data_IF_709609405489
#
_entry.id   IF_709609405489
#
_cell.length_a   1.000
_cell.length_b   1.000
_cell.length_c   1.000
_cell.angle_alpha   90.00
_cell.angle_beta   90.00
_cell.angle_gamma   90.00
#
_symmetry.space_group_name_H-M   'P 1'
#
loop_
_entity.id
_entity.type
_entity.pdbx_description
1 polymer ?
#
# COMPACT_ATOMS: atom_id res chain seq x y z
N UNK A 1 20.42 -24.17 19.28
CA UNK A 1 20.66 -24.12 18.27
C UNK A 1 20.44 -25.39 17.69
N UNK A 2 20.00 -25.66 16.06
CA UNK A 2 19.70 -27.08 15.55
C UNK A 2 20.71 -28.21 15.93
N UNK A 3 20.22 -28.88 15.11
CA UNK A 3 21.05 -30.35 15.17
C UNK A 3 22.18 -30.59 13.72
N UNK A 4 22.23 -29.18 13.49
CA UNK A 4 23.06 -29.09 11.86
C UNK A 4 24.72 -28.87 12.45
N UNK A 5 25.57 -29.07 11.82
CA UNK A 5 26.77 -29.13 12.19
C UNK A 5 27.08 -27.57 11.84
N UNK A 6 26.55 -26.78 11.42
CA UNK A 6 26.91 -25.81 10.91
C UNK A 6 27.39 -24.96 12.21
N UNK A 7 28.85 -24.12 12.22
CA UNK A 7 29.23 -23.41 12.89
C UNK A 7 28.58 -22.08 12.20
N UNK A 8 28.36 -21.11 13.32
CA UNK A 8 28.37 -19.44 12.72
C UNK A 8 29.28 -19.24 14.20
N UNK A 9 30.21 -17.56 13.35
CA UNK A 9 30.81 -16.68 14.52
C UNK A 9 29.94 -15.67 14.86
N UNK A 10 29.85 -15.56 16.21
CA UNK A 10 28.92 -14.75 16.84
C UNK A 10 29.88 -13.61 17.29
N UNK A 11 29.44 -12.26 17.18
CA UNK A 11 30.01 -11.34 17.72
C UNK A 11 29.49 -10.07 18.51
N UNK A 12 29.90 -10.29 19.80
CA UNK A 12 29.01 -10.03 21.43
C UNK A 12 29.84 -8.70 21.81
N UNK A 13 29.26 -7.74 22.22
CA UNK A 13 29.95 -6.98 23.51
C UNK A 13 30.92 -5.72 22.87
N UNK A 14 30.30 -5.35 21.49
CA UNK A 14 30.95 -4.29 20.98
C UNK A 14 31.16 -3.03 21.96
N UNK A 15 31.65 -2.03 21.89
CA UNK A 15 31.74 -1.08 22.23
C UNK A 15 31.20 0.15 21.54
N UNK A 16 30.65 -0.20 20.10
CA UNK A 16 29.82 0.70 19.57
C UNK A 16 28.84 -0.24 18.62
N UNK A 17 27.91 -0.73 18.88
CA UNK A 17 26.49 -0.87 18.65
C UNK A 17 25.14 -0.66 17.93
N UNK A 18 26.21 0.12 16.59
CA UNK A 18 25.40 0.73 15.64
C UNK A 18 24.81 -0.55 14.34
N UNK A 19 25.02 -1.58 14.61
CA UNK A 19 25.15 -2.81 13.78
C UNK A 19 24.32 -3.76 14.27
N UNK A 20 23.05 -4.38 13.79
CA UNK A 20 22.14 -5.84 14.84
C UNK A 20 21.91 -6.70 13.51
N UNK A 21 22.40 -7.90 13.74
CA UNK A 21 21.99 -8.91 13.09
C UNK A 21 20.85 -9.71 13.07
N UNK A 22 19.99 -9.93 12.45
CA UNK A 22 18.46 -10.69 12.80
C UNK A 22 18.34 -12.12 12.01
N UNK A 23 18.75 -13.11 12.92
CA UNK A 23 18.90 -14.47 11.95
C UNK A 23 17.73 -14.95 12.03
N UNK A 24 17.13 -15.24 10.49
CA UNK A 24 16.02 -15.82 10.28
C UNK A 24 16.49 -17.16 10.14
N UNK A 25 15.47 -18.41 10.86
CA UNK A 25 15.69 -19.81 10.76
C UNK A 25 14.26 -20.29 10.14
N UNK A 26 14.62 -21.48 9.21
CA UNK A 26 13.28 -22.31 8.60
C UNK A 26 13.88 -23.16 8.29
N UNK A 27 12.33 -24.16 7.88
CA UNK A 27 12.58 -25.18 7.54
C UNK A 27 12.69 -25.75 5.92
N UNK A 28 12.64 -23.93 4.97
CA UNK A 28 12.47 -24.64 3.95
C UNK A 28 13.21 -23.13 2.96
N UNK A 29 13.79 -22.99 2.28
CA UNK A 29 14.52 -21.84 1.81
C UNK A 29 13.12 -20.75 1.50
N UNK A 30 12.01 -20.99 0.96
CA UNK A 30 10.62 -19.90 0.28
C UNK A 30 10.44 -19.43 1.38
N UNK A 31 10.18 -19.75 2.67
CA UNK A 31 9.83 -19.86 3.71
C UNK A 31 10.94 -18.66 4.85
N UNK A 32 12.20 -18.98 4.51
CA UNK A 32 13.58 -17.93 4.75
C UNK A 32 13.35 -16.60 3.56
N UNK A 33 13.00 -16.14 2.51
CA UNK A 33 13.34 -15.61 1.73
C UNK A 33 11.73 -14.92 1.78
N UNK A 34 11.15 -15.24 2.29
CA UNK A 34 9.72 -14.57 2.61
C UNK A 34 9.82 -13.77 3.55
N UNK A 35 10.05 -14.42 4.89
CA UNK A 35 10.73 -13.68 6.16
C UNK A 35 11.42 -12.56 5.84
N UNK A 36 12.51 -12.96 4.93
CA UNK A 36 13.56 -11.44 4.73
C UNK A 36 12.86 -10.81 4.10
N UNK A 37 11.59 -10.56 3.27
CA UNK A 37 10.82 -9.72 2.51
C UNK A 37 10.39 -9.22 3.57
N UNK A 38 9.41 -9.94 4.24
CA UNK A 38 8.53 -8.84 4.92
C UNK A 38 9.58 -8.76 6.69
N UNK A 39 10.53 -8.48 6.97
CA UNK A 39 11.35 -7.94 7.85
C UNK A 39 11.93 -6.73 7.28
N UNK A 40 12.35 -6.71 5.96
CA UNK A 40 12.70 -5.81 5.15
C UNK A 40 11.95 -4.58 4.89
N UNK A 41 10.41 -4.79 5.06
CA UNK A 41 9.21 -4.09 4.35
C UNK A 41 9.22 -3.32 6.23
N UNK A 42 9.00 -4.65 7.11
CA UNK A 42 9.02 -3.66 8.16
C UNK A 42 9.54 -2.81 8.71
N UNK A 43 10.88 -3.05 8.72
CA UNK A 43 11.91 -1.96 8.68
C UNK A 43 11.89 -0.70 8.18
N UNK A 44 11.62 -0.53 6.89
CA UNK A 44 11.13 0.47 5.73
C UNK A 44 9.99 1.24 6.73
N UNK A 45 8.90 0.65 6.99
CA UNK A 45 7.89 0.91 8.00
C UNK A 45 8.20 1.74 9.10
N UNK A 46 9.30 0.92 9.96
CA UNK A 46 9.39 1.64 10.85
C UNK A 46 10.32 3.03 10.79
N UNK A 47 11.14 3.19 10.01
CA UNK A 47 12.47 3.76 9.75
C UNK A 47 11.32 4.78 9.09
N UNK A 48 10.30 5.10 8.69
CA UNK A 48 9.14 5.66 8.39
C UNK A 48 8.25 6.70 9.11
N UNK A 49 8.15 5.62 9.96
CA UNK A 49 7.50 6.50 11.45
C UNK A 49 8.42 7.22 12.44
N UNK A 50 9.56 6.58 12.50
CA UNK A 50 10.72 7.53 13.16
C UNK A 50 10.85 8.94 12.37
N UNK A 51 11.04 8.89 10.98
CA UNK A 51 10.98 10.54 10.18
C UNK A 51 9.39 11.25 10.46
N UNK A 52 8.63 10.44 10.52
CA UNK A 52 7.34 11.37 10.80
C UNK A 52 6.58 10.73 10.91
N UNK A 53 6.11 10.37 12.31
CA UNK A 53 5.12 9.98 13.25
C UNK A 53 3.25 10.00 12.76
N UNK A 54 3.08 10.57 11.31
CA UNK A 54 1.79 10.88 10.85
C UNK A 54 1.59 9.48 10.23
N UNK A 55 0.19 9.28 10.83
CA UNK A 55 -0.08 7.61 10.32
C UNK A 55 -1.50 7.84 9.77
N UNK A 56 -1.63 6.86 8.47
CA UNK A 56 -3.07 6.62 7.98
C UNK A 56 -3.73 5.73 8.15
N UNK A 57 -5.04 5.08 8.16
CA UNK A 57 -5.31 4.18 8.08
C UNK A 57 -5.21 3.25 7.08
N UNK A 58 -5.16 1.98 7.01
CA UNK A 58 -5.64 0.87 5.94
C UNK A 58 -6.51 0.69 5.26
N UNK A 59 -6.78 -0.92 4.85
CA UNK A 59 -7.86 -1.46 4.32
C UNK A 59 -8.27 -0.43 2.86
N UNK A 60 -7.31 0.12 1.93
CA UNK A 60 -8.26 1.48 1.05
C UNK A 60 -8.55 2.20 1.30
N UNK A 61 -8.71 2.51 3.00
CA UNK A 61 -9.57 3.64 3.57
C UNK A 61 -9.16 4.92 3.44
N UNK A 62 -8.18 5.43 3.54
CA UNK A 62 -7.41 6.50 2.94
C UNK A 62 -7.46 7.25 1.49
N UNK A 63 -7.63 6.25 0.38
CA UNK A 63 -7.80 5.59 -0.88
C UNK A 63 -9.31 6.37 -1.72
N UNK A 64 -10.27 5.92 -0.83
CA UNK A 64 -11.61 6.11 -0.79
C UNK A 64 -12.11 7.50 -0.51
N UNK A 65 -10.91 7.80 0.86
CA UNK A 65 -10.93 9.61 1.45
C UNK A 65 -11.08 10.27 0.09
N UNK A 66 -9.98 9.95 -0.36
CA UNK A 66 -9.20 10.96 -1.12
C UNK A 66 -10.30 11.28 -2.64
N UNK A 67 -10.83 9.86 -2.84
CA UNK A 67 -11.56 9.69 -4.17
C UNK A 67 -12.57 10.33 -3.92
N UNK A 68 -13.35 10.33 -2.45
CA UNK A 68 -14.03 11.59 -2.65
C UNK A 68 -14.06 12.69 -2.55
N UNK A 69 -12.98 13.21 -2.06
CA UNK A 69 -12.62 14.52 -1.92
C UNK A 69 -12.20 15.05 -3.40
N UNK A 70 -11.37 14.70 -3.86
CA UNK A 70 -11.04 14.65 -5.64
C UNK A 70 -12.29 14.65 -6.79
N UNK A 71 -13.32 14.05 -6.25
CA UNK A 71 -14.74 13.85 -6.82
C UNK A 71 -15.24 15.17 -6.94
N UNK A 72 -15.60 15.53 -5.36
CA UNK A 72 -16.40 16.71 -5.31
C UNK A 72 -15.35 17.77 -5.84
N UNK A 73 -14.13 18.02 -5.51
CA UNK A 73 -13.07 19.19 -6.17
C UNK A 73 -13.73 18.98 -7.52
N UNK A 74 -13.77 18.21 -8.69
CA UNK A 74 -13.85 17.57 -10.12
C UNK A 74 -14.66 18.63 -10.49
N UNK A 75 -16.32 18.40 -9.71
CA UNK A 75 -17.36 19.50 -9.80
C UNK A 75 -17.33 20.71 -9.86
N UNK A 76 -15.93 21.21 -9.40
CA UNK A 76 -15.54 23.04 -9.34
C UNK A 76 -14.75 22.94 -10.21
N UNK A 77 -14.29 22.37 -11.27
CA UNK A 77 -13.36 22.67 -12.35
C UNK A 77 -14.60 22.75 -13.60
N UNK A 78 -14.30 23.92 -14.16
CA UNK A 78 -14.69 24.25 -15.80
C UNK A 78 -13.65 23.48 -16.15
N UNK A 79 -14.13 22.89 -17.73
CA UNK A 79 -13.16 22.22 -18.46
C UNK A 79 -13.09 21.11 -18.66
N UNK A 80 -12.14 20.62 -19.63
CA UNK A 80 -11.68 18.82 -19.71
C UNK A 80 -11.09 18.25 -19.24
N UNK A 81 -10.64 19.51 -18.05
CA UNK A 81 -9.52 18.73 -16.95
C UNK A 81 -10.45 18.29 -15.84
N UNK A 82 -11.58 18.23 -15.69
CA UNK A 82 -12.34 17.54 -15.18
C UNK A 82 -12.57 16.26 -14.80
N UNK A 83 -12.94 15.94 -16.54
CA UNK A 83 -12.58 14.41 -16.75
C UNK A 83 -11.35 13.65 -16.22
N UNK A 84 -10.17 14.20 -16.12
CA UNK A 84 -8.83 14.20 -16.30
C UNK A 84 -8.91 13.65 -13.91
N UNK A 85 -9.90 14.46 -13.74
CA UNK A 85 -9.63 14.81 -12.05
C UNK A 85 -10.63 13.24 -12.08
N UNK A 86 -11.87 13.32 -12.42
CA UNK A 86 -12.92 12.20 -12.52
C UNK A 86 -12.29 10.64 -12.39
N UNK A 87 -11.54 10.78 -13.70
CA UNK A 87 -10.52 9.43 -13.90
C UNK A 87 -9.09 9.11 -13.20
N UNK A 88 -9.02 10.09 -12.13
CA UNK A 88 -7.87 9.74 -11.22
C UNK A 88 -8.57 9.54 -9.78
N UNK A 89 -10.02 9.89 -9.52
CA UNK A 89 -10.42 9.25 -8.98
C UNK A 89 -11.09 8.14 -8.94
N UNK A 90 -11.30 7.07 -9.98
CA UNK A 90 -11.56 6.05 -10.16
C UNK A 90 -10.48 5.51 -10.30
N UNK A 91 -9.42 6.31 -10.36
CA UNK A 91 -8.43 5.01 -10.12
C UNK A 91 -7.52 5.09 -9.00
N UNK A 92 -7.92 6.09 -7.92
CA UNK A 92 -8.24 5.57 -6.76
C UNK A 92 -8.60 4.32 -5.86
N UNK A 93 -9.94 4.37 -6.16
CA UNK A 93 -11.04 3.37 -6.21
C UNK A 93 -10.62 2.10 -6.73
N UNK A 94 -9.64 1.51 -7.48
CA UNK A 94 -9.05 0.28 -8.00
C UNK A 94 -8.57 -0.22 -7.21
N UNK A 95 -7.49 0.65 -5.93
CA UNK A 95 -6.85 -0.28 -4.90
C UNK A 95 -7.49 -1.01 -3.82
N UNK A 96 -8.69 -0.69 -3.18
CA UNK A 96 -9.87 -1.06 -2.11
C UNK A 96 -10.62 -2.26 -3.15
N UNK A 97 -10.82 -2.25 -4.14
CA UNK A 97 -11.42 -3.07 -5.23
C UNK A 97 -10.71 -3.92 -5.47
N UNK A 98 -9.35 -3.80 -5.69
CA UNK A 98 -8.26 -4.92 -5.83
C UNK A 98 -8.11 -5.66 -4.65
N UNK A 99 -8.22 -5.11 -3.37
CA UNK A 99 -7.66 -5.61 -2.10
C UNK A 99 -9.28 -6.37 -1.64
N UNK A 100 -10.64 -5.98 -2.11
CA UNK A 100 -11.93 -7.10 -1.87
C UNK A 100 -11.95 -7.78 -2.63
N UNK A 101 -10.89 -8.03 -4.14
CA UNK A 101 -10.76 -9.14 -4.89
C UNK A 101 -10.14 -10.00 -4.31
N UNK A 102 -8.57 -9.53 -4.03
CA UNK A 102 -7.66 -10.74 -3.77
C UNK A 102 -8.08 -11.30 -2.04
N UNK A 103 -9.49 -10.87 -1.39
CA UNK A 103 -9.82 -11.64 -0.20
C UNK A 103 -10.77 -12.22 -0.43
N UNK A 104 -11.61 -12.61 -1.56
CA UNK A 104 -12.16 -13.10 -1.82
C UNK A 104 -14.03 -12.67 -1.64
N UNK A 105 -13.66 -11.27 -1.81
CA UNK A 105 -15.10 -10.60 -1.53
C UNK A 105 -15.32 -10.04 -2.55
N UNK A 106 -16.62 -9.62 -3.06
CA UNK A 106 -17.30 -8.77 -4.33
C UNK A 106 -16.52 -7.38 -3.99
N UNK A 107 -15.77 -6.89 -5.22
CA UNK A 107 -15.38 -5.38 -5.25
C UNK A 107 -16.24 -4.43 -5.31
N UNK A 108 -17.21 -4.88 -6.11
CA UNK A 108 -18.14 -3.25 -6.41
C UNK A 108 -18.93 -3.67 -5.24
N UNK A 109 -20.07 -4.39 -4.38
CA UNK A 109 -20.26 -3.90 -3.31
C UNK A 109 -19.79 -4.17 -2.12
N UNK A 110 -18.35 -4.85 -1.76
CA UNK A 110 -17.61 -4.18 -1.07
C UNK A 110 -17.00 -2.75 -0.87
N UNK A 111 -16.52 -2.00 -1.81
CA UNK A 111 -16.12 -0.33 -2.31
C UNK A 111 -17.85 0.32 -1.67
N UNK A 112 -18.77 0.11 -2.54
CA UNK A 112 -19.99 1.20 -2.51
C UNK A 112 -20.39 1.07 -1.28
N UNK A 113 -20.30 0.03 -0.41
CA UNK A 113 -20.72 -0.35 0.64
C UNK A 113 -19.67 0.92 1.76
N UNK A 114 -19.12 0.42 1.86
CA UNK A 114 -17.35 1.19 2.41
C UNK A 114 -17.63 2.78 2.27
N UNK A 115 -17.88 3.27 0.90
CA UNK A 115 -17.99 4.29 0.31
C UNK A 115 -19.09 5.10 1.41
N UNK A 116 -20.34 5.07 0.66
CA UNK A 116 -21.30 4.87 1.18
C UNK A 116 -21.92 5.12 3.34
N UNK A 117 -20.87 3.87 3.96
CA UNK A 117 -20.40 4.56 5.13
C UNK A 117 -19.59 5.53 5.85
N UNK A 118 -18.45 5.33 4.82
CA UNK A 118 -17.45 6.85 5.16
C UNK A 118 -18.52 8.16 4.97
N UNK A 119 -19.44 8.70 4.23
CA UNK A 119 -19.78 9.42 3.82
C UNK A 119 -21.22 9.40 4.78
N UNK A 120 -21.69 8.59 5.30
CA UNK A 120 -23.10 8.73 6.11
C UNK A 120 -22.51 8.73 8.05
N UNK A 121 -21.45 8.48 7.88
CA UNK A 121 -20.68 8.35 8.87
C UNK A 121 -19.88 9.23 9.54
N UNK A 122 -19.40 9.88 8.18
CA UNK A 122 -18.33 10.94 8.01
C UNK A 122 -16.84 10.39 9.11
N UNK A 123 -17.12 9.31 8.42
CA UNK A 123 -15.58 8.02 9.48
C UNK A 123 -14.52 7.82 8.46
N UNK A 124 -13.16 8.59 8.07
CA UNK A 124 -12.47 8.22 6.81
C UNK A 124 -11.77 7.18 7.55
N UNK A 125 -11.90 6.07 8.69
CA UNK A 125 -10.91 5.02 8.94
C UNK A 125 -12.17 3.99 8.62
N UNK A 126 -12.87 4.11 7.68
CA UNK A 126 -13.34 2.69 7.14
C UNK A 126 -12.87 2.02 5.67
N UNK A 127 -12.61 1.04 5.70
CA UNK A 127 -11.67 0.39 4.54
C UNK A 127 -12.67 -1.16 4.15
N UNK A 128 -12.19 -1.98 3.45
CA UNK A 128 -11.86 -3.27 3.51
C UNK A 128 -11.46 -4.07 4.13
N UNK A 129 -12.39 -5.08 4.89
CA UNK A 129 -12.00 -5.93 6.00
C UNK A 129 -11.48 -7.20 5.06
N UNK A 130 -10.33 -7.43 4.92
CA UNK A 130 -9.67 -8.08 4.43
C UNK A 130 -9.76 -9.74 5.15
N UNK A 131 -10.22 -9.44 6.26
CA UNK A 131 -9.93 -10.51 7.73
C UNK A 131 -11.10 -11.49 7.83
N UNK A 132 -11.72 -10.52 7.42
CA UNK A 132 -13.67 -11.09 8.09
C UNK A 132 -13.69 -11.03 9.19
N UNK A 133 -12.74 -10.14 10.09
CA UNK A 133 -13.07 -10.11 11.41
C UNK A 133 -14.61 -9.46 11.78
N UNK A 134 -15.06 -8.88 10.41
CA UNK A 134 -16.88 -8.56 11.15
C UNK A 134 -16.95 -6.66 11.31
N UNK A 135 -15.89 -5.66 11.11
CA UNK A 135 -15.65 -4.56 11.27
C UNK A 135 -15.16 -3.84 10.35
N UNK A 136 -15.68 -2.97 9.83
CA UNK A 136 -14.81 -1.89 8.64
C UNK A 136 -14.35 -1.05 9.00
N UNK A 137 -14.25 -0.91 10.91
CA UNK A 137 -13.22 0.20 11.07
C UNK A 137 -12.00 0.21 11.27
N UNK A 138 -10.76 -0.01 10.36
CA UNK A 138 -9.60 -0.16 10.44
C UNK A 138 -8.58 0.61 11.70
N UNK A 139 -9.27 1.16 12.36
CA UNK A 139 -8.63 1.59 14.17
C UNK A 139 -9.09 0.67 14.67
N UNK A 140 -9.95 0.28 14.73
CA UNK A 140 -10.64 -1.22 16.05
C UNK A 140 -9.33 -2.44 15.12
N UNK A 141 -8.85 -2.66 14.04
CA UNK A 141 -8.34 -3.33 13.63
C UNK A 141 -7.08 -3.50 13.54
N UNK A 142 -6.70 -2.41 14.11
CA UNK A 142 -5.31 -2.21 14.31
C UNK A 142 -4.49 -1.92 12.90
N UNK A 143 -4.86 -1.24 11.43
CA UNK A 143 -4.15 -1.48 10.29
C UNK A 143 -4.28 -0.18 10.28
N UNK A 144 -2.50 0.20 10.57
CA UNK A 144 -2.20 1.46 9.52
C UNK A 144 -1.20 1.66 8.92
N UNK A 145 -0.95 2.75 8.41
CA UNK A 145 0.41 3.05 7.16
C UNK A 145 0.79 4.06 7.19
N UNK A 146 1.94 4.75 6.88
CA UNK A 146 2.59 5.76 7.32
C UNK A 146 1.84 6.72 6.24
N UNK A 147 1.89 7.67 6.27
CA UNK A 147 1.47 8.75 5.97
C UNK A 147 2.55 9.28 4.33
N UNK A 148 3.59 9.37 5.46
CA UNK A 148 4.60 9.30 4.16
C UNK A 148 4.80 8.74 2.86
N UNK A 149 4.96 7.58 2.79
CA UNK A 149 4.70 6.60 2.11
C UNK A 149 3.24 6.37 1.73
N UNK A 150 2.28 6.69 1.50
CA UNK A 150 1.11 7.32 1.50
C UNK A 150 1.12 8.14 0.17
N UNK A 151 1.89 9.25 0.64
CA UNK A 151 1.68 10.15 -0.29
C UNK A 151 2.88 10.22 -1.19
N UNK A 152 3.85 9.60 -0.91
CA UNK A 152 5.10 9.42 -1.98
C UNK A 152 4.28 7.92 -2.97
N UNK A 153 3.60 7.09 -2.58
CA UNK A 153 3.31 6.01 -3.35
C UNK A 153 1.99 6.80 -4.71
N UNK A 154 1.17 7.55 -4.11
CA UNK A 154 0.13 8.50 -5.05
C UNK A 154 0.95 9.73 -6.25
N UNK A 155 2.04 10.04 -5.39
CA UNK A 155 2.79 11.21 -5.96
C UNK A 155 3.85 10.53 -7.49
N UNK A 156 4.37 9.33 -6.85
CA UNK A 156 5.22 8.22 -7.87
C UNK A 156 4.03 7.74 -9.15
N UNK A 157 3.13 7.37 -8.60
CA UNK A 157 2.12 6.63 -9.62
C UNK A 157 2.03 7.93 -10.44
N UNK A 158 1.74 8.70 -10.02
CA UNK A 158 1.37 9.94 -10.84
C UNK A 158 2.20 10.20 -12.10
N UNK A 159 3.73 10.43 -11.81
CA UNK A 159 4.84 10.66 -12.27
C UNK A 159 5.03 9.58 -13.18
N UNK A 160 4.89 8.52 -12.83
CA UNK A 160 4.60 6.97 -14.03
C UNK A 160 3.92 7.12 -15.08
N UNK A 161 2.68 7.75 -14.74
CA UNK A 161 1.66 8.19 -15.64
C UNK A 161 1.49 9.29 -16.63
N UNK A 162 2.35 10.04 -16.02
CA UNK A 162 3.09 11.12 -16.79
C UNK A 162 3.92 10.80 -17.65
N UNK A 163 4.58 10.40 -17.54
CA UNK A 163 6.12 9.88 -17.90
C UNK A 163 5.11 8.58 -19.35
N UNK A 164 4.47 7.59 -19.09
CA UNK A 164 3.51 7.33 -20.21
C UNK A 164 2.72 7.50 -21.04
N UNK A 165 1.80 9.02 -20.64
CA UNK A 165 1.29 9.74 -21.76
C UNK A 165 2.29 10.41 -22.79
N UNK A 166 3.25 10.83 -22.15
CA UNK A 166 3.86 11.53 -22.89
C UNK A 166 4.75 10.66 -24.00
N UNK A 167 4.38 9.13 -24.44
CA UNK A 167 4.82 8.28 -25.31
C UNK A 167 4.27 8.38 -26.37
N UNK A 168 4.40 8.54 -27.58
CA UNK A 168 3.90 8.90 -29.13
C UNK A 168 3.66 8.25 -30.03
N UNK A 169 4.89 7.34 -29.79
CA UNK A 169 5.21 6.12 -30.43
C UNK A 169 5.88 4.89 -30.09
N UNK A 170 5.63 3.46 -30.38
CA UNK A 170 6.61 2.92 -30.04
C UNK A 170 7.10 1.88 -31.29
N UNK A 171 8.55 1.60 -30.98
CA UNK A 171 9.22 1.00 -32.33
C UNK A 171 9.50 0.16 -31.89
N UNK A 172 9.10 -1.33 -32.77
CA UNK A 172 9.33 -2.66 -32.13
C UNK A 172 10.87 -2.79 -33.15
N UNK A 173 12.28 -3.13 -32.93
CA UNK A 173 12.88 -3.38 -34.21
C UNK A 173 12.51 -4.99 -34.85
N UNK A 174 12.53 -4.78 -36.17
CA UNK A 174 12.43 -6.01 -37.02
C UNK A 174 13.13 -6.96 -37.07
N UNK A 175 13.11 -8.17 -36.58
CA UNK A 175 14.00 -9.41 -36.47
C UNK A 175 14.32 -9.73 -37.86
N UNK A 176 15.49 -9.27 -39.03
CA UNK A 176 15.82 -9.54 -39.57
C UNK A 176 15.77 -11.48 -39.45
N UNK A 177 14.77 -11.83 -40.08
CA UNK A 177 15.61 -13.49 -40.58
C UNK A 177 16.12 -13.86 -41.37
#
# INVERSE_FOLDING_TARGET
MGTTKDKMVVVEGCANSKAVTILVRGGQKMVIDEIKRSLHDALCVARNLVRNNSIVYGGGSAEIACSLEVEAASDKVAGVEQYAMRAFADALDQVPMALAENSGLDPMTSLTAVKARQISEGNPHLGVDCKCVGTNDMREQNVFETLIGKKQQITLAAQVVKMILKIDDVISPSTYE
#
